data_IF_676268577135
#
_entry.id   IF_676268577135
#
_cell.length_a   1.000
_cell.length_b   1.000
_cell.length_c   1.000
_cell.angle_alpha   90.00
_cell.angle_beta   90.00
_cell.angle_gamma   90.00
#
_symmetry.space_group_name_H-M   'P 1'
#
loop_
_entity.id
_entity.type
_entity.pdbx_description
1 polymer ?
#
# COMPACT_ATOMS: atom_id res chain seq x y z
N UNK A 1 15.31 -7.24 19.59
CA UNK A 1 14.13 -8.30 20.55
C UNK A 1 15.03 -8.76 22.04
N UNK A 2 15.95 -9.58 22.20
CA UNK A 2 17.48 -9.41 23.21
C UNK A 2 17.44 -8.30 24.28
N UNK A 3 17.93 -7.43 23.12
CA UNK A 3 18.13 -6.11 23.64
C UNK A 3 17.28 -5.09 24.36
N UNK A 4 15.70 -5.44 23.76
CA UNK A 4 14.80 -4.46 24.55
C UNK A 4 13.69 -5.20 25.56
N UNK A 5 13.29 -6.23 25.46
CA UNK A 5 12.76 -6.97 26.12
C UNK A 5 13.75 -7.49 27.14
N UNK A 6 13.60 -6.96 28.01
CA UNK A 6 14.86 -7.12 29.29
C UNK A 6 13.84 -8.20 30.30
N UNK A 7 12.86 -7.99 30.54
CA UNK A 7 11.81 -9.52 30.76
C UNK A 7 12.05 -10.78 30.26
N UNK A 8 12.54 -12.22 30.43
CA UNK A 8 13.08 -13.14 29.92
C UNK A 8 11.83 -14.09 29.56
N UNK A 9 11.02 -14.12 30.39
CA UNK A 9 9.59 -14.78 30.34
C UNK A 9 9.16 -14.09 29.07
N UNK A 10 8.83 -12.21 28.69
CA UNK A 10 8.34 -12.61 27.53
C UNK A 10 9.05 -12.57 25.85
N UNK A 11 10.66 -12.52 26.24
CA UNK A 11 11.22 -12.88 25.38
C UNK A 11 11.04 -14.42 24.65
N UNK A 12 10.80 -15.53 26.15
CA UNK A 12 10.36 -16.57 26.43
C UNK A 12 9.01 -16.78 25.00
N UNK A 13 8.05 -16.23 25.73
CA UNK A 13 6.59 -16.04 24.87
C UNK A 13 6.87 -15.51 23.17
N UNK A 14 7.79 -14.61 22.96
CA UNK A 14 7.68 -14.24 21.78
C UNK A 14 8.66 -15.23 21.07
N UNK A 15 9.37 -15.55 21.55
CA UNK A 15 9.81 -16.94 20.72
C UNK A 15 9.26 -18.09 20.57
N UNK A 16 8.50 -18.47 21.74
CA UNK A 16 7.47 -19.30 21.79
C UNK A 16 6.68 -18.74 20.37
N UNK A 17 6.10 -18.38 20.51
CA UNK A 17 4.73 -17.65 19.65
C UNK A 17 5.06 -17.81 17.81
N UNK A 18 6.43 -17.31 18.27
CA UNK A 18 7.18 -17.20 16.12
C UNK A 18 7.21 -18.69 15.86
N UNK A 19 7.80 -19.51 16.99
CA UNK A 19 8.16 -20.95 16.24
C UNK A 19 6.97 -22.05 16.43
N UNK A 20 5.93 -21.37 17.08
CA UNK A 20 4.22 -21.85 16.96
C UNK A 20 3.60 -21.26 15.42
N UNK A 21 4.01 -20.43 14.97
CA UNK A 21 3.42 -19.50 13.85
C UNK A 21 4.10 -20.40 13.25
N UNK A 22 5.58 -20.43 12.83
CA UNK A 22 5.85 -21.00 12.13
C UNK A 22 5.75 -22.65 11.80
N UNK A 23 5.47 -23.18 12.74
CA UNK A 23 5.04 -24.95 12.47
C UNK A 23 3.66 -24.63 12.32
N UNK A 24 3.15 -23.83 12.28
CA UNK A 24 0.94 -23.74 11.56
C UNK A 24 0.56 -24.21 12.70
N UNK A 25 0.75 -24.02 14.05
CA UNK A 25 0.23 -24.33 15.35
C UNK A 25 -0.66 -23.03 15.56
N UNK A 26 -1.48 -22.33 14.48
CA UNK A 26 -2.55 -21.09 15.04
C UNK A 26 -3.24 -21.17 16.03
N UNK A 27 -3.66 -22.06 16.70
CA UNK A 27 -4.35 -22.31 18.26
C UNK A 27 -3.21 -21.78 19.55
N UNK A 28 -2.52 -22.14 19.30
CA UNK A 28 -1.86 -22.79 20.50
C UNK A 28 -0.59 -20.83 20.35
N UNK A 29 -0.32 -21.03 19.16
CA UNK A 29 0.74 -19.08 18.91
C UNK A 29 -0.19 -18.03 19.49
N UNK A 30 -1.45 -18.05 19.29
CA UNK A 30 -2.92 -17.22 19.55
C UNK A 30 -3.06 -16.94 20.95
N UNK A 31 -3.09 -18.26 21.81
CA UNK A 31 -2.81 -18.34 23.36
C UNK A 31 -1.65 -17.75 24.05
N UNK A 32 -0.03 -18.52 23.04
CA UNK A 32 0.99 -17.81 23.66
C UNK A 32 1.38 -15.93 23.66
N UNK A 33 0.77 -15.73 22.11
CA UNK A 33 0.55 -14.23 22.15
C UNK A 33 -0.12 -13.54 23.08
N UNK A 34 -1.52 -13.81 23.35
CA UNK A 34 -2.47 -12.77 24.36
C UNK A 34 -1.70 -13.25 26.45
N UNK A 35 -1.41 -14.41 26.43
CA UNK A 35 0.10 -14.10 27.50
C UNK A 35 0.91 -13.49 27.26
N UNK A 36 1.71 -13.22 26.04
CA UNK A 36 2.56 -12.07 25.81
C UNK A 36 2.23 -10.70 26.14
N UNK A 37 1.24 -10.69 25.62
CA UNK A 37 0.25 -8.96 25.58
C UNK A 37 -0.29 -8.75 27.01
N UNK A 38 -0.38 -9.79 27.52
CA UNK A 38 -1.13 -9.68 28.78
C UNK A 38 -0.12 -9.09 29.77
N UNK A 39 0.97 -9.77 29.79
CA UNK A 39 2.87 -9.92 30.61
C UNK A 39 3.42 -8.47 30.37
N UNK A 40 2.93 -7.65 28.84
CA UNK A 40 3.81 -6.86 28.28
C UNK A 40 2.66 -5.57 28.78
N UNK A 41 1.77 -5.70 28.59
CA UNK A 41 0.55 -4.57 29.33
C UNK A 41 1.42 -4.14 30.83
N UNK A 42 2.12 -5.31 31.65
CA UNK A 42 2.42 -4.89 32.86
C UNK A 42 3.87 -4.48 33.16
N UNK A 43 4.65 -4.25 31.83
CA UNK A 43 5.62 -3.19 31.93
C UNK A 43 5.40 -1.45 32.11
N UNK A 44 5.88 -1.12 32.31
CA UNK A 44 6.27 0.42 32.26
C UNK A 44 6.62 0.62 30.65
N UNK A 45 6.01 2.09 30.68
CA UNK A 45 5.67 2.85 29.30
C UNK A 45 6.98 2.69 28.27
N UNK A 46 8.47 3.01 29.18
CA UNK A 46 9.29 3.20 28.07
C UNK A 46 9.72 1.35 27.43
N UNK A 47 9.54 0.26 27.95
CA UNK A 47 9.63 -1.02 28.09
C UNK A 47 8.87 -1.24 26.43
N UNK A 48 7.23 -1.11 26.69
CA UNK A 48 6.52 -1.10 25.88
C UNK A 48 6.56 -0.13 23.90
N UNK A 49 6.91 1.07 24.71
CA UNK A 49 7.46 2.09 23.40
C UNK A 49 8.79 1.62 22.80
N UNK A 50 9.49 1.07 23.17
CA UNK A 50 10.26 0.51 23.12
C UNK A 50 11.01 -0.63 22.07
N UNK A 51 9.84 -1.30 22.41
CA UNK A 51 9.23 -2.57 21.82
C UNK A 51 8.39 -2.35 20.60
N UNK A 52 7.50 -1.52 20.62
CA UNK A 52 7.06 -1.48 19.63
C UNK A 52 7.77 -0.67 17.96
N UNK A 53 8.98 0.38 18.69
CA UNK A 53 9.72 1.26 18.16
C UNK A 53 10.50 0.01 17.30
N UNK A 54 11.20 -0.71 18.02
CA UNK A 54 11.98 -2.12 17.67
C UNK A 54 11.11 -2.44 15.85
N UNK A 55 10.18 -3.53 16.75
CA UNK A 55 9.17 -3.31 15.68
C UNK A 55 8.97 -3.26 14.27
N UNK A 56 8.87 -1.86 14.54
CA UNK A 56 8.30 -0.49 13.24
C UNK A 56 9.72 -0.21 12.79
N UNK A 57 10.71 -0.46 13.25
CA UNK A 57 12.00 -0.04 12.15
C UNK A 57 12.33 -1.53 11.77
N UNK A 58 12.10 -2.63 12.05
CA UNK A 58 12.63 -4.08 11.28
C UNK A 58 11.92 -3.73 10.37
N UNK A 59 9.95 -3.33 10.71
CA UNK A 59 8.98 -3.62 9.27
C UNK A 59 9.23 -2.66 8.18
N UNK A 60 9.51 -1.85 8.40
CA UNK A 60 9.80 -0.42 7.59
C UNK A 60 11.15 -0.67 6.39
N UNK A 61 12.10 -1.81 7.40
CA UNK A 61 13.19 -1.59 6.25
C UNK A 61 12.66 -2.82 5.26
N UNK A 62 11.51 -3.40 5.21
CA UNK A 62 11.68 -4.77 4.10
C UNK A 62 10.68 -4.07 3.06
N UNK A 63 11.23 -4.60 2.07
CA UNK A 63 10.84 -3.82 0.74
C UNK A 63 9.36 -4.95 0.19
N UNK A 64 8.52 -5.11 1.44
CA UNK A 64 7.42 -5.28 1.17
C UNK A 64 6.37 -4.43 2.80
N UNK A 65 6.14 -3.72 2.24
CA UNK A 65 5.00 -2.89 3.21
C UNK A 65 4.37 -3.88 3.92
N UNK A 66 4.14 -3.41 5.42
CA UNK A 66 3.63 -4.52 6.55
C UNK A 66 1.97 -4.42 6.14
N UNK A 67 1.77 -6.08 6.28
CA UNK A 67 -0.15 -6.16 6.35
C UNK A 67 -0.72 -6.34 7.59
N UNK A 68 -1.73 -6.13 7.88
CA UNK A 68 -2.33 -6.41 8.86
C UNK A 68 -3.26 -7.66 8.18
N UNK A 69 -2.74 -9.03 9.38
CA UNK A 69 -2.90 -10.22 8.36
C UNK A 69 -4.29 -10.77 9.95
N UNK A 70 -5.87 -10.36 8.97
CA UNK A 70 -6.99 -10.84 9.67
C UNK A 70 -7.31 -11.88 9.38
N UNK A 71 -6.98 -12.73 8.39
CA UNK A 71 -7.36 -14.23 8.10
C UNK A 71 -6.82 -14.66 7.56
N UNK A 72 -5.87 -14.68 6.89
CA UNK A 72 -4.74 -15.90 5.56
C UNK A 72 -3.67 -14.91 4.92
N UNK A 73 -2.53 -15.17 5.89
CA UNK A 73 -1.17 -15.23 4.85
C UNK A 73 -0.41 -16.79 6.05
N UNK A 74 -0.28 -17.74 4.83
CA UNK A 74 0.18 -18.34 5.15
C UNK A 74 1.97 -18.24 4.75
N UNK A 75 2.87 -17.89 5.79
CA UNK A 75 4.71 -18.18 5.18
C UNK A 75 5.24 -17.09 5.98
N UNK A 76 4.56 -16.06 6.67
CA UNK A 76 5.89 -15.22 7.06
C UNK A 76 5.71 -14.78 9.13
N UNK A 77 6.76 -14.63 9.67
CA UNK A 77 6.65 -14.32 11.23
C UNK A 77 6.06 -12.82 11.46
N UNK A 78 5.55 -12.09 9.82
CA UNK A 78 6.03 -10.58 9.83
C UNK A 78 5.03 -9.88 9.93
N UNK A 79 4.00 -10.78 9.77
CA UNK A 79 2.31 -9.83 10.09
C UNK A 79 1.87 -9.39 11.61
N UNK A 80 1.82 -8.58 11.83
CA UNK A 80 1.23 -7.97 13.31
C UNK A 80 -0.37 -8.94 13.80
N UNK A 81 -0.19 -9.67 14.47
CA UNK A 81 -1.69 -9.74 14.58
C UNK A 81 -2.62 -8.73 15.02
N UNK A 82 -3.44 -8.64 14.77
CA UNK A 82 -4.54 -7.51 15.19
C UNK A 82 -4.52 -7.43 16.63
N UNK A 83 -4.68 -7.89 17.89
CA UNK A 83 -4.60 -8.29 19.28
C UNK A 83 -3.19 -7.41 19.15
N UNK A 84 -1.88 -7.96 19.03
CA UNK A 84 -1.19 -7.10 19.30
C UNK A 84 -1.23 -5.80 18.89
N UNK A 85 -1.56 -5.55 18.05
CA UNK A 85 -1.37 -4.03 16.73
C UNK A 85 -2.25 -3.21 17.88
N UNK A 86 -3.67 -3.79 18.37
CA UNK A 86 -5.04 -2.74 18.72
C UNK A 86 -4.32 -2.62 20.76
N UNK A 87 -3.49 -3.86 21.19
CA UNK A 87 -3.96 -3.69 22.76
C UNK A 87 -2.06 -2.60 23.17
N UNK A 88 -1.40 -3.09 22.05
CA UNK A 88 -0.13 -2.29 21.94
C UNK A 88 0.99 -1.35 21.46
N UNK A 89 0.47 -1.63 19.95
CA UNK A 89 0.78 -0.52 19.37
C UNK A 89 0.18 0.59 19.35
N UNK A 90 -1.29 0.48 19.05
CA UNK A 90 -2.08 1.64 19.16
C UNK A 90 -2.17 2.61 20.04
N UNK A 91 -1.99 2.13 21.33
CA UNK A 91 -1.93 3.38 22.31
C UNK A 91 -0.03 3.84 21.83
N UNK A 92 1.06 3.19 22.25
CA UNK A 92 1.93 3.74 21.34
C UNK A 92 2.13 4.89 20.12
N UNK A 93 1.07 4.44 19.55
CA UNK A 93 1.57 5.06 18.10
C UNK A 93 0.30 6.62 18.58
N UNK A 94 -0.65 6.31 18.96
CA UNK A 94 -1.53 7.44 19.67
C UNK A 94 -0.50 8.99 20.54
N UNK A 95 0.06 7.94 21.34
CA UNK A 95 0.98 8.88 22.18
C UNK A 95 2.17 9.37 21.30
N UNK A 96 2.47 8.97 20.55
CA UNK A 96 3.28 9.28 19.17
C UNK A 96 3.32 10.19 18.31
N UNK A 97 1.92 10.34 17.76
CA UNK A 97 1.59 11.06 16.80
C UNK A 97 2.01 12.86 17.55
N UNK A 98 1.37 13.25 18.70
CA UNK A 98 1.83 14.19 19.20
C UNK A 98 3.63 14.85 19.14
N UNK A 99 4.48 14.17 18.91
CA UNK A 99 6.30 14.20 18.95
C UNK A 99 6.45 14.18 17.65
N UNK A 100 5.69 14.78 16.55
CA UNK A 100 6.03 14.51 15.33
C UNK A 100 7.56 14.46 14.96
N UNK A 101 7.50 12.62 15.73
CA UNK A 101 8.82 11.78 15.10
C UNK A 101 8.23 11.14 13.05
N UNK A 102 9.88 11.12 12.69
CA UNK A 102 9.44 10.71 11.15
C UNK A 102 9.12 9.34 11.17
N UNK A 103 9.67 8.31 12.12
CA UNK A 103 9.21 6.72 11.73
C UNK A 103 7.61 6.94 11.66
N UNK A 104 7.06 7.53 13.12
CA UNK A 104 5.62 7.59 13.58
C UNK A 104 4.89 7.33 11.94
N UNK A 105 5.48 8.91 11.63
CA UNK A 105 4.99 9.54 10.33
C UNK A 105 4.51 8.63 9.04
N UNK A 106 5.77 7.62 9.07
CA UNK A 106 5.58 6.36 7.96
C UNK A 106 4.73 5.26 8.66
N UNK A 107 4.72 4.98 9.84
CA UNK A 107 4.13 4.06 10.43
C UNK A 107 2.02 5.03 9.78
N UNK A 108 1.77 5.71 10.44
CA UNK A 108 0.60 6.40 10.34
C UNK A 108 0.19 6.34 8.84
N UNK A 109 0.81 6.74 7.96
CA UNK A 109 0.96 6.35 6.27
C UNK A 109 0.40 5.10 5.92
N UNK A 110 0.66 4.28 6.78
CA UNK A 110 0.56 2.63 6.49
C UNK A 110 -0.76 2.18 7.38
N UNK A 111 -1.30 2.79 8.55
CA UNK A 111 -2.15 2.45 9.01
C UNK A 111 -3.32 2.24 8.03
N UNK A 112 -4.09 3.08 6.85
CA UNK A 112 -5.06 3.00 6.00
C UNK A 112 -5.18 1.23 5.42
N UNK A 113 -3.73 0.30 5.00
CA UNK A 113 -2.84 -0.64 4.69
C UNK A 113 -3.65 -1.50 5.17
N UNK A 114 -3.28 -1.42 6.68
CA UNK A 114 -3.70 -2.17 7.58
C UNK A 114 -5.40 -2.00 8.24
N UNK A 115 -5.93 -1.05 8.34
CA UNK A 115 -7.39 -0.90 8.59
C UNK A 115 -8.23 -1.23 7.60
N UNK A 116 -7.95 -1.42 6.24
CA UNK A 116 -8.99 -1.72 4.97
C UNK A 116 -10.04 -3.07 5.17
N UNK A 117 -9.33 -3.41 6.41
CA UNK A 117 -10.23 -5.00 6.72
C UNK A 117 -10.76 -4.70 8.28
N UNK A 118 -10.91 -3.73 8.91
CA UNK A 118 -11.10 -3.65 10.26
C UNK A 118 -11.12 -1.72 10.36
N UNK A 119 -11.89 -1.56 10.01
CA UNK A 119 -12.83 0.06 9.96
C UNK A 119 -12.77 0.30 11.15
N UNK A 120 -13.43 -0.42 12.13
CA UNK A 120 -13.95 -0.18 13.76
C UNK A 120 -12.35 0.57 14.20
N UNK A 121 -11.29 -0.58 14.61
CA UNK A 121 -10.43 0.30 15.08
C UNK A 121 -9.64 1.01 14.21
N UNK A 122 -9.83 1.43 12.97
CA UNK A 122 -9.49 2.44 12.40
C UNK A 122 -10.14 3.59 12.82
N UNK A 123 -11.34 3.46 13.02
CA UNK A 123 -11.96 5.06 13.55
C UNK A 123 -11.67 5.30 14.83
N UNK A 124 -11.35 4.26 15.83
CA UNK A 124 -10.65 4.72 17.24
C UNK A 124 -9.82 4.92 17.12
N UNK A 125 -8.90 4.87 16.45
CA UNK A 125 -7.27 5.25 16.36
C UNK A 125 -7.49 6.67 15.85
N UNK A 126 -8.27 7.31 14.43
CA UNK A 126 -8.61 8.51 14.02
C UNK A 126 -9.07 9.48 14.64
N UNK A 127 -9.99 8.74 15.32
CA UNK A 127 -10.67 9.79 17.08
C UNK A 127 -10.05 10.15 17.80
N UNK A 128 -8.99 9.04 18.29
CA UNK A 128 -8.16 9.26 19.38
C UNK A 128 -6.86 10.14 18.89
N UNK A 129 -6.06 10.45 17.95
CA UNK A 129 -5.55 11.43 17.17
C UNK A 129 -5.67 12.79 16.68
N UNK A 130 -7.03 12.96 16.82
CA UNK A 130 -7.86 14.28 16.20
C UNK A 130 -8.20 14.43 15.14
N UNK A 131 -7.90 13.40 14.17
CA UNK A 131 -7.91 13.42 12.83
C UNK A 131 -9.72 13.53 12.57
N UNK A 132 -10.09 14.92 11.83
CA UNK A 132 -11.73 14.48 10.90
C UNK A 132 -11.79 13.70 9.36
N UNK A 133 -12.29 13.30 9.23
CA UNK A 133 -12.93 12.21 8.75
C UNK A 133 -12.11 12.26 7.30
N UNK A 134 -12.39 13.75 6.96
CA UNK A 134 -11.74 14.24 5.72
C UNK A 134 -10.13 13.53 4.93
N UNK A 135 -9.51 13.49 6.41
CA UNK A 135 -7.84 13.14 6.19
C UNK A 135 -7.34 12.03 5.97
N UNK A 136 -8.50 11.59 6.06
CA UNK A 136 -7.79 9.66 6.09
C UNK A 136 -7.79 8.64 4.79
N UNK A 137 -7.39 9.83 3.51
CA UNK A 137 -7.07 9.65 2.34
C UNK A 137 -5.87 10.31 2.19
N UNK A 138 -5.31 10.98 2.91
CA UNK A 138 -3.74 11.35 2.66
C UNK A 138 -2.66 10.67 3.48
N UNK A 139 -2.30 9.36 3.23
CA UNK A 139 -1.54 8.74 3.33
C UNK A 139 -0.46 9.01 3.45
N UNK A 140 0.06 10.17 1.58
CA UNK A 140 1.29 10.81 1.18
C UNK A 140 1.21 11.92 2.39
N UNK A 141 0.28 12.71 3.03
CA UNK A 141 0.85 13.70 3.82
C UNK A 141 1.36 13.31 4.84
N UNK A 142 1.13 12.29 5.81
CA UNK A 142 2.39 11.82 6.68
C UNK A 142 3.62 11.53 6.01
N UNK A 143 3.29 10.73 4.70
CA UNK A 143 4.92 10.57 4.31
C UNK A 143 5.70 11.59 4.10
N UNK A 144 4.88 12.75 3.42
CA UNK A 144 5.96 14.30 3.01
C UNK A 144 6.48 14.56 4.52
N UNK A 145 5.58 14.69 5.64
CA UNK A 145 6.01 14.43 6.88
C UNK A 145 6.77 14.18 7.35
N UNK A 146 6.90 13.52 7.69
CA UNK A 146 7.61 12.37 7.48
C UNK A 146 9.44 12.56 7.37
N UNK A 147 9.09 12.57 5.72
CA UNK A 147 10.57 13.25 4.96
C UNK A 147 11.03 14.47 5.10
N UNK A 148 9.80 15.39 5.51
CA UNK A 148 10.40 16.44 5.95
C UNK A 148 11.12 16.73 7.35
N UNK A 149 10.79 15.69 8.41
CA UNK A 149 11.12 15.53 9.46
C UNK A 149 12.71 14.90 9.86
N UNK A 150 12.91 13.54 8.79
CA UNK A 150 13.94 12.77 8.37
C UNK A 150 13.64 12.60 6.92
N UNK A 151 14.75 13.07 6.15
CA UNK A 151 15.12 13.05 4.75
C UNK A 151 15.49 11.49 4.24
N UNK A 152 14.62 10.66 4.27
CA UNK A 152 15.29 9.27 3.93
C UNK A 152 14.85 8.56 2.78
N UNK A 153 15.81 8.01 1.88
CA UNK A 153 15.64 7.40 0.50
C UNK A 153 14.71 6.42 0.75
N UNK A 154 14.15 5.37 1.78
CA UNK A 154 13.06 4.60 2.14
C UNK A 154 11.95 5.57 1.91
N UNK A 155 11.79 6.37 2.79
CA UNK A 155 10.86 7.67 2.56
C UNK A 155 10.25 8.00 1.76
N UNK A 156 11.26 8.30 0.62
CA UNK A 156 10.70 8.71 -0.71
C UNK A 156 10.73 7.89 -1.94
N UNK A 157 10.65 6.84 -1.26
CA UNK A 157 10.54 5.54 -2.20
C UNK A 157 9.03 5.22 -1.46
N UNK A 158 8.71 5.39 -0.57
CA UNK A 158 7.33 5.12 0.09
C UNK A 158 6.19 6.41 -0.63
N UNK A 159 6.97 7.34 -0.79
CA UNK A 159 6.13 8.59 -1.62
C UNK A 159 6.08 8.17 -2.63
N UNK A 160 7.06 8.10 -3.48
CA UNK A 160 6.87 7.53 -4.86
C UNK A 160 5.88 6.43 -5.60
N UNK A 161 5.93 5.51 -4.56
CA UNK A 161 5.06 4.42 -4.90
C UNK A 161 3.68 5.03 -4.54
N UNK A 162 3.42 5.38 -3.69
CA UNK A 162 1.99 5.78 -3.20
C UNK A 162 1.43 7.03 -4.56
N UNK A 163 2.74 7.90 -5.16
CA UNK A 163 2.52 8.96 -5.98
C UNK A 163 1.83 7.91 -7.37
N UNK A 164 2.73 7.01 -7.66
CA UNK A 164 2.61 5.68 -8.89
C UNK A 164 1.24 5.03 -8.25
N UNK A 165 0.50 4.61 -7.73
CA UNK A 165 -0.77 4.01 -6.54
C UNK A 165 -2.08 5.12 -7.35
N UNK A 166 -1.52 6.41 -7.34
CA UNK A 166 -3.13 6.96 -7.94
C UNK A 166 -2.80 7.58 -8.99
N UNK A 167 -1.61 7.39 -9.64
CA UNK A 167 -1.83 7.45 -11.20
C UNK A 167 -2.76 6.95 -12.11
N UNK A 168 -4.28 7.79 -11.99
CA UNK A 168 -4.79 7.03 -13.26
C UNK A 168 -4.01 6.67 -14.26
N UNK A 169 -4.42 5.31 -14.85
CA UNK A 169 -3.45 5.25 -16.56
C UNK A 169 -4.35 5.61 -17.28
N UNK A 170 -5.99 6.32 -16.69
CA UNK A 170 -6.92 6.14 -17.35
C UNK A 170 -6.29 7.39 -18.39
N UNK A 171 -5.96 7.53 -19.55
CA UNK A 171 -6.39 8.69 -21.12
C UNK A 171 -5.70 10.09 -20.67
N UNK A 172 -4.80 10.45 -19.61
CA UNK A 172 -4.49 12.19 -19.18
C UNK A 172 -3.20 12.06 -20.06
N UNK A 173 -2.83 11.02 -21.14
CA UNK A 173 -2.04 10.43 -22.10
C UNK A 173 -1.57 9.87 -23.38
N UNK A 174 -2.49 10.51 -24.05
CA UNK A 174 -3.18 9.39 -25.50
C UNK A 174 -1.96 10.17 -26.50
N UNK A 175 -1.55 11.58 -25.95
CA UNK A 175 -0.85 12.07 -27.11
C UNK A 175 0.24 11.78 -27.59
N UNK A 176 1.27 10.81 -26.65
CA UNK A 176 2.51 10.37 -26.34
C UNK A 176 2.38 9.11 -27.93
N UNK A 177 1.06 8.19 -27.33
CA UNK A 177 1.49 7.04 -28.04
C UNK A 177 0.66 7.24 -29.65
N UNK A 178 -0.07 8.32 -30.45
CA UNK A 178 -0.49 8.57 -31.43
C UNK A 178 0.87 9.25 -32.12
N UNK A 179 1.87 9.66 -31.46
CA UNK A 179 3.59 10.56 -31.68
C UNK A 179 4.75 8.81 -31.70
N UNK A 180 4.41 8.19 -30.87
CA UNK A 180 5.29 6.87 -31.12
C UNK A 180 5.08 5.78 -32.18
N UNK A 181 6.03 5.08 -32.37
CA UNK A 181 5.98 4.06 -33.37
C UNK A 181 5.69 2.75 -32.20
N UNK A 182 5.09 1.75 -32.79
CA UNK A 182 4.86 0.63 -32.54
C UNK A 182 5.59 -0.15 -31.53
N UNK A 183 6.72 -0.12 -31.42
CA UNK A 183 7.61 -0.69 -31.22
C UNK A 183 8.11 -0.41 -29.62
N UNK A 184 8.33 1.34 -29.80
CA UNK A 184 8.00 2.17 -28.24
C UNK A 184 7.08 2.05 -27.60
N UNK A 185 5.59 1.76 -28.18
CA UNK A 185 4.65 1.57 -27.40
C UNK A 185 4.14 0.55 -26.62
N UNK A 186 4.63 -0.73 -27.38
CA UNK A 186 5.03 -1.94 -26.62
C UNK A 186 6.36 -2.04 -25.46
N UNK A 187 7.55 -1.23 -25.88
CA UNK A 187 8.32 -1.00 -24.62
C UNK A 187 7.70 -0.37 -23.49
N UNK A 188 6.77 1.07 -23.81
CA UNK A 188 6.23 0.80 -22.37
C UNK A 188 5.00 0.41 -22.13
N UNK A 189 4.02 -0.70 -22.44
CA UNK A 189 3.86 -1.81 -22.00
C UNK A 189 4.20 -2.63 -21.19
N UNK A 190 5.62 -3.38 -22.06
CA UNK A 190 6.59 -4.16 -21.06
C UNK A 190 6.64 -3.71 -19.44
N UNK A 191 7.44 -2.00 -19.69
CA UNK A 191 7.91 -1.42 -18.56
C UNK A 191 6.37 -1.48 -17.63
N UNK A 192 5.32 -1.20 -17.83
CA UNK A 192 4.36 -0.93 -17.08
C UNK A 192 3.93 -2.61 -16.35
N UNK A 193 3.71 -3.53 -17.52
CA UNK A 193 3.37 -4.56 -16.73
C UNK A 193 4.41 -5.24 -15.26
N UNK A 194 5.74 -4.74 -16.15
CA UNK A 194 6.92 -5.26 -15.13
C UNK A 194 6.68 -4.47 -13.89
N UNK A 195 6.39 -3.57 -13.80
CA UNK A 195 5.88 -2.31 -12.93
C UNK A 195 4.90 -2.66 -11.93
N UNK A 196 3.91 -3.67 -12.62
CA UNK A 196 2.72 -3.98 -12.02
C UNK A 196 2.66 -5.47 -11.32
N UNK A 197 3.82 -6.19 -11.90
CA UNK A 197 4.44 -7.49 -11.65
C UNK A 197 5.10 -6.88 -9.90
N UNK A 198 5.63 -6.24 -9.98
CA UNK A 198 6.50 -5.86 -9.03
C UNK A 198 5.01 -5.40 -7.74
N UNK A 199 4.24 -4.87 -7.86
CA UNK A 199 3.03 -4.26 -7.07
C UNK A 199 1.86 -5.30 -6.92
N UNK A 200 2.11 -6.73 -7.33
CA UNK A 200 1.04 -7.71 -7.19
C UNK A 200 0.20 -7.73 -6.21
N UNK A 201 0.76 -7.53 -5.23
CA UNK A 201 -0.20 -7.95 -3.76
C UNK A 201 -0.75 -6.52 -3.56
N UNK A 202 -0.73 -5.72 -3.97
CA UNK A 202 -1.27 -3.91 -4.15
C UNK A 202 -2.04 -3.23 -4.83
N UNK A 203 -2.29 -3.89 -6.25
CA UNK A 203 -2.64 -4.05 -7.26
C UNK A 203 -4.59 -3.78 -7.51
N UNK A 204 -4.57 -2.25 -6.65
CA UNK A 204 -6.10 -2.32 -7.16
C UNK A 204 -6.96 -2.53 -8.86
N UNK A 205 -7.75 -3.63 -8.51
CA UNK A 205 -8.30 -3.88 -9.53
C UNK A 205 -8.51 -3.33 -11.26
N UNK A 206 -8.43 -2.31 -11.06
CA UNK A 206 -8.36 -1.06 -11.88
C UNK A 206 -7.25 -1.30 -12.77
N UNK A 207 -6.56 -1.39 -12.61
CA UNK A 207 -4.95 -1.26 -13.34
C UNK A 207 -4.98 -2.72 -14.38
N UNK A 208 -5.31 -3.57 -13.87
CA UNK A 208 -5.78 -4.53 -14.61
C UNK A 208 -6.49 -4.28 -16.09
N UNK A 209 -7.51 -4.02 -15.16
CA UNK A 209 -8.42 -2.79 -16.35
C UNK A 209 -7.64 -1.87 -17.37
N UNK A 210 -7.07 -0.79 -17.03
CA UNK A 210 -5.71 -0.32 -17.65
C UNK A 210 -4.97 -0.92 -18.61
N UNK A 211 -4.53 -1.93 -17.85
CA UNK A 211 -3.20 -2.12 -18.83
C UNK A 211 -4.51 -3.47 -19.83
N UNK A 212 -5.25 -3.85 -20.04
CA UNK A 212 -6.10 -4.59 -20.44
C UNK A 212 -6.53 -3.26 -22.00
N UNK A 213 -7.18 -1.90 -21.82
CA UNK A 213 -7.43 -1.13 -22.49
C UNK A 213 -6.02 -0.70 -23.10
N UNK A 214 -5.30 -0.49 -22.23
CA UNK A 214 -3.90 0.09 -22.61
C UNK A 214 -3.31 -1.31 -24.15
N UNK A 215 -3.42 -2.34 -23.77
CA UNK A 215 -2.93 -4.18 -24.54
C UNK A 215 -3.81 -3.44 -25.83
N UNK A 216 -5.41 -3.34 -25.70
CA UNK A 216 -6.26 -3.19 -27.11
C UNK A 216 -5.87 -2.38 -28.12
N UNK A 217 -5.86 -1.15 -27.00
CA UNK A 217 -4.93 0.36 -28.00
C UNK A 217 -4.38 -0.03 -28.77
N UNK A 218 -3.11 -0.79 -27.84
CA UNK A 218 -2.04 -0.71 -28.83
C UNK A 218 -1.62 -1.98 -30.36
N UNK A 219 -2.71 -3.38 -30.18
CA UNK A 219 -3.67 -3.88 -30.95
C UNK A 219 -3.45 -3.06 -32.37
N UNK A 220 -4.74 -2.20 -32.05
CA UNK A 220 -5.42 -1.44 -33.63
C UNK A 220 -4.21 -0.16 -33.17
N UNK A 221 -3.38 0.50 -32.41
CA UNK A 221 -2.47 1.16 -33.44
C UNK A 221 -1.67 0.30 -34.20
N UNK A 222 -1.11 -0.65 -33.74
CA UNK A 222 -0.04 -1.50 -34.98
C UNK A 222 -0.98 -1.75 -36.25
N UNK A 223 -1.97 -2.23 -36.09
CA UNK A 223 -3.14 -1.76 -37.48
C UNK A 223 -2.86 -1.00 -38.41
N UNK A 224 -3.47 -0.04 -37.52
CA UNK A 224 -3.09 1.75 -38.38
C UNK A 224 -2.09 2.13 -38.82
N UNK A 225 -0.48 1.78 -38.07
CA UNK A 225 0.12 2.01 -38.31
C UNK A 225 1.04 1.62 -39.85
N UNK A 226 0.55 0.15 -39.98
CA UNK A 226 0.73 -0.47 -40.94
C UNK A 226 0.37 0.03 -42.23
N UNK A 227 -1.06 0.39 -41.75
CA UNK A 227 -2.21 0.67 -42.76
C UNK A 227 -2.02 2.23 -42.94
N UNK A 228 -1.44 3.27 -42.31
CA UNK A 228 -1.36 4.27 -42.17
C UNK A 228 -1.68 5.42 -43.76
N UNK A 229 -1.75 4.87 -44.60
CA UNK A 229 -1.91 5.53 -45.63
C UNK A 229 -3.24 5.66 -45.92
N UNK A 230 -3.89 4.32 -45.23
CA UNK A 230 -5.59 4.32 -45.57
C UNK A 230 -6.68 4.97 -45.68
N UNK A 231 -5.91 5.77 -43.65
CA UNK A 231 -6.29 7.02 -43.10
C UNK A 231 -5.63 8.37 -42.88
N UNK A 232 -6.43 8.83 -42.31
CA UNK A 232 -6.27 10.57 -42.22
C UNK A 232 -5.62 10.46 -40.87
N UNK A 233 -5.74 9.60 -39.97
CA UNK A 233 -5.00 9.48 -38.66
C UNK A 233 -5.64 8.58 -37.83
N UNK A 234 -5.25 8.19 -36.52
CA UNK A 234 -5.71 7.01 -36.00
C UNK A 234 -7.38 7.27 -35.58
N UNK A 235 -7.69 8.52 -35.28
CA UNK A 235 -8.88 8.88 -34.94
C UNK A 235 -9.85 8.13 -36.00
N UNK A 236 -9.24 8.68 -37.13
CA UNK A 236 -10.09 8.21 -38.72
C UNK A 236 -10.41 6.55 -38.89
N UNK A 237 -9.51 6.13 -38.27
CA UNK A 237 -9.37 4.38 -38.17
C UNK A 237 -10.34 3.95 -37.10
N UNK A 238 -10.18 4.85 -36.00
CA UNK A 238 -10.90 4.22 -35.08
C UNK A 238 -12.58 4.34 -35.24
N UNK A 239 -13.16 5.42 -36.25
CA UNK A 239 -14.58 5.60 -36.72
C UNK A 239 -15.00 4.59 -37.47
N UNK A 240 -13.78 4.04 -38.71
CA UNK A 240 -14.13 3.43 -39.62
C UNK A 240 -14.18 1.86 -39.48
N UNK A 241 -13.74 1.70 -38.16
CA UNK A 241 -13.75 0.63 -37.75
C UNK A 241 -14.77 0.16 -36.37
N UNK A 242 -15.18 1.65 -36.11
CA UNK A 242 -16.60 1.12 -35.03
C UNK A 242 -16.06 0.93 -33.53
N UNK A 243 -14.17 1.38 -33.51
CA UNK A 243 -13.36 1.33 -32.18
C UNK A 243 -13.64 1.98 -31.53
N UNK A 244 -14.51 1.61 -29.95
CA UNK A 244 -14.82 2.69 -29.21
C UNK A 244 -13.77 2.57 -28.31
N UNK A 245 -12.94 2.57 -28.50
CA UNK A 245 -11.39 2.56 -27.52
C UNK A 245 -11.53 4.00 -26.43
N UNK A 246 -12.44 5.18 -27.02
CA UNK A 246 -12.42 5.82 -25.79
C UNK A 246 -13.65 6.27 -24.94
N UNK A 247 -13.94 5.23 -24.84
CA UNK A 247 -15.27 4.99 -23.45
C UNK A 247 -15.13 5.68 -22.11
N UNK A 248 -14.12 5.60 -21.94
CA UNK A 248 -13.73 6.03 -20.35
C UNK A 248 -13.41 7.99 -20.80
N UNK A 249 -14.34 8.35 -21.57
CA UNK A 249 -14.56 10.24 -21.69
C UNK A 249 -15.61 10.20 -21.02
N UNK A 250 -16.78 9.13 -21.79
CA UNK A 250 -18.30 9.75 -21.66
C UNK A 250 -18.61 9.48 -20.32
N UNK A 251 -17.94 8.63 -19.25
CA UNK A 251 -17.89 8.84 -18.11
C UNK A 251 -17.81 9.45 -17.31
N UNK A 252 -16.63 10.03 -17.89
CA UNK A 252 -15.68 11.46 -16.67
C UNK A 252 -16.45 12.81 -17.14
N UNK A 253 -17.29 12.80 -18.53
CA UNK A 253 -17.81 13.64 -18.81
C UNK A 253 -19.24 14.09 -18.24
N UNK A 254 -19.98 12.87 -17.89
CA UNK A 254 -21.34 12.46 -16.94
C UNK A 254 -20.88 12.97 -15.24
N UNK A 255 -19.68 12.11 -15.09
CA UNK A 255 -19.35 12.77 -13.95
C UNK A 255 -18.78 14.11 -13.41
N UNK A 256 -18.04 14.78 -14.55
CA UNK A 256 -17.99 16.23 -14.14
C UNK A 256 -18.99 17.04 -14.52
N UNK A 257 -20.20 16.38 -14.58
CA UNK A 257 -21.38 17.45 -15.64
C UNK A 257 -22.07 17.37 -13.45
N UNK A 258 -21.95 16.10 -13.05
CA UNK A 258 -22.54 15.77 -11.89
C UNK A 258 -21.88 16.83 -10.97
N UNK A 259 -20.77 16.80 -10.03
CA UNK A 259 -19.65 17.83 -9.93
C UNK A 259 -20.01 19.66 -9.87
#
# INVERSE_FOLDING_TARGET
>A
MQTILKNPKLLTLWQDYVTLREQGRKKLANKTLNDFIALLKQQDKQTNTAFVEQLCKIMIGRKHLPTLSFRKSIGYPDDIQHSLFKEIFFPVLVDWYTDSNALHMQWIAQLSRCFNRDWPTAQDFIKAIGITDDEHHYDINYLKKSYQLDPHPDTLNMILIRLAQGVSFDLHHMPEVVLSGPDEYDSWIDKLEHYLQFCEDELEPRWQIDLSTWRNIGKHWRTYFDKRKEYDGFYDYQQKHNLNLDQSFTALNELYKSL
#
